data_IF_767332564359
#
_entry.id   IF_767332564359
#
_cell.length_a   1.000
_cell.length_b   1.000
_cell.length_c   1.000
_cell.angle_alpha   90.00
_cell.angle_beta   90.00
_cell.angle_gamma   90.00
#
_symmetry.space_group_name_H-M   'P 1'
#
loop_
_entity.id
_entity.type
_entity.pdbx_description
1 polymer ?
#
# COMPACT_ATOMS: atom_id res chain seq x y z
N UNK A 1 2.69 39.83 -11.61
CA UNK A 1 2.46 38.85 -9.92
C UNK A 1 3.46 37.98 -10.19
N UNK A 2 4.38 37.71 -10.10
CA UNK A 2 5.09 36.25 -9.79
C UNK A 2 4.23 35.66 -9.14
N UNK A 3 4.00 34.35 -9.67
CA UNK A 3 3.57 33.41 -9.04
C UNK A 3 4.64 32.47 -8.47
N UNK A 4 4.82 32.26 -6.91
CA UNK A 4 5.89 31.76 -6.48
C UNK A 4 5.62 30.27 -6.60
N UNK A 5 6.10 29.37 -7.84
CA UNK A 5 6.15 28.04 -7.83
C UNK A 5 6.52 27.48 -6.23
N UNK A 6 5.94 26.79 -5.45
CA UNK A 6 6.19 26.15 -4.01
C UNK A 6 7.26 25.19 -4.06
N UNK A 7 7.81 25.12 -4.33
CA UNK A 7 8.85 23.66 -4.48
C UNK A 7 8.05 22.45 -3.76
N UNK A 8 7.75 21.51 -4.63
CA UNK A 8 7.08 20.20 -3.48
C UNK A 8 8.44 19.92 -3.31
N UNK A 9 8.69 19.37 -2.09
CA UNK A 9 10.35 18.65 -0.99
C UNK A 9 9.33 17.61 -0.79
N UNK A 10 10.33 16.64 -0.56
CA UNK A 10 9.99 15.33 0.26
C UNK A 10 9.37 15.23 1.73
N UNK A 11 9.94 16.30 2.19
CA UNK A 11 9.26 16.76 3.72
C UNK A 11 8.01 17.37 3.41
N UNK A 12 7.86 18.30 2.25
CA UNK A 12 6.10 18.82 2.38
C UNK A 12 5.15 17.46 1.92
N UNK A 13 5.14 16.38 1.38
CA UNK A 13 5.16 15.40 0.64
C UNK A 13 4.53 14.61 2.54
N UNK A 14 5.45 14.21 2.88
CA UNK A 14 5.53 13.17 4.26
C UNK A 14 4.36 14.68 5.37
N UNK A 15 4.67 15.78 5.34
CA UNK A 15 3.47 16.93 6.02
C UNK A 15 2.10 16.66 5.10
N UNK A 16 2.02 16.25 3.88
CA UNK A 16 0.97 16.34 3.63
C UNK A 16 0.08 14.73 3.99
N UNK A 17 0.95 13.43 3.98
CA UNK A 17 0.45 12.37 4.25
C UNK A 17 0.04 12.23 5.68
N UNK A 18 0.44 13.23 6.78
CA UNK A 18 0.21 13.51 8.13
C UNK A 18 -0.92 13.79 8.08
N UNK A 19 -1.32 14.74 6.66
CA UNK A 19 -2.80 15.40 6.89
C UNK A 19 -4.27 14.61 6.30
N UNK A 20 -3.64 13.46 5.39
CA UNK A 20 -4.22 12.53 4.65
C UNK A 20 -4.44 13.03 3.44
N UNK A 21 -3.27 13.95 2.92
CA UNK A 21 -3.73 14.43 1.44
C UNK A 21 -2.25 13.54 0.83
N UNK A 22 -2.67 13.54 -0.43
CA UNK A 22 -1.97 12.70 -1.47
C UNK A 22 -1.78 13.58 -2.49
N UNK A 23 -0.21 13.08 -3.37
CA UNK A 23 -0.53 13.89 -4.65
C UNK A 23 -1.17 13.26 -5.96
N UNK A 24 -1.38 13.81 -7.06
CA UNK A 24 -1.41 13.23 -8.11
C UNK A 24 -1.31 14.04 -9.12
N UNK A 25 -0.96 13.73 -10.46
CA UNK A 25 -0.55 14.48 -11.20
C UNK A 25 -1.65 14.37 -12.21
N UNK A 26 -2.04 14.93 -12.94
CA UNK A 26 -3.26 14.75 -14.25
C UNK A 26 -2.72 13.81 -15.30
N UNK A 27 -1.86 14.09 -15.94
CA UNK A 27 -1.34 13.29 -16.57
C UNK A 27 0.48 12.86 -16.38
N UNK A 28 0.85 11.74 -17.35
CA UNK A 28 2.78 11.57 -17.27
C UNK A 28 3.19 13.04 -18.04
N UNK A 29 2.89 14.09 -18.91
CA UNK A 29 3.23 14.83 -19.15
C UNK A 29 2.82 16.39 -18.32
N UNK A 30 2.00 16.23 -17.48
CA UNK A 30 1.54 17.63 -16.89
C UNK A 30 2.85 17.66 -15.67
N UNK A 31 2.69 19.20 -15.55
CA UNK A 31 3.58 19.42 -14.75
C UNK A 31 3.11 20.32 -13.55
N UNK A 32 1.75 19.93 -13.16
CA UNK A 32 0.90 20.25 -11.99
C UNK A 32 0.78 18.82 -10.75
N UNK A 33 1.09 18.83 -9.85
CA UNK A 33 0.66 18.16 -9.11
C UNK A 33 -0.76 18.71 -7.86
N UNK A 34 -1.56 17.70 -7.70
CA UNK A 34 -2.83 17.73 -7.29
C UNK A 34 -2.93 17.11 -5.39
N UNK A 35 -3.20 17.72 -4.80
CA UNK A 35 -3.09 17.98 -3.49
C UNK A 35 -4.77 16.66 -3.45
N UNK A 36 -5.46 15.62 -2.97
CA UNK A 36 -6.13 14.99 -2.60
C UNK A 36 -6.35 14.71 -1.68
N UNK A 37 -7.60 15.04 -1.00
CA UNK A 37 -8.63 14.37 0.10
C UNK A 37 -10.38 14.65 -0.25
N UNK A 38 -10.41 13.11 -0.75
CA UNK A 38 -11.20 12.80 -1.28
C UNK A 38 -12.80 12.64 0.07
N UNK A 39 -14.02 12.67 -0.06
CA UNK A 39 -15.23 12.53 0.68
C UNK A 39 -15.06 10.62 1.29
N UNK A 40 -14.75 9.95 0.07
CA UNK A 40 -14.51 8.88 0.37
C UNK A 40 -13.20 8.04 0.12
N UNK A 41 -12.36 7.67 1.63
CA UNK A 41 -11.42 6.75 1.38
C UNK A 41 -11.12 5.49 1.20
N UNK A 42 -10.51 4.90 0.47
CA UNK A 42 -10.21 3.60 0.28
C UNK A 42 -8.94 3.09 1.03
N UNK A 43 -9.80 2.44 2.07
CA UNK A 43 -8.08 1.49 2.79
C UNK A 43 -8.78 -0.17 2.68
N UNK A 44 -7.46 -0.53 3.21
CA UNK A 44 -7.79 -2.09 2.74
C UNK A 44 -7.09 -2.78 4.65
N UNK A 45 -8.05 -3.22 5.37
CA UNK A 45 -7.93 -3.62 6.71
C UNK A 45 -6.86 -5.02 6.62
N UNK A 46 -5.68 -4.44 7.32
CA UNK A 46 -4.68 -5.67 7.90
C UNK A 46 -5.37 -6.86 7.87
N UNK A 47 -5.93 -7.02 9.24
CA UNK A 47 -6.36 -8.06 9.80
C UNK A 47 -7.70 -8.52 9.30
N UNK A 48 -8.55 -8.17 8.28
CA UNK A 48 -9.57 -8.84 7.49
C UNK A 48 -9.41 -8.69 5.44
N UNK A 49 -8.21 -9.10 5.89
CA UNK A 49 -7.69 -9.27 4.39
C UNK A 49 -7.84 -10.26 3.84
N UNK A 50 -8.85 -10.78 2.17
CA UNK A 50 -9.18 -11.86 2.27
C UNK A 50 -8.02 -12.76 1.25
N UNK A 51 -7.61 -13.49 1.57
CA UNK A 51 -7.23 -14.08 0.25
C UNK A 51 -7.04 -15.39 0.01
N UNK A 52 -7.54 -15.50 -1.66
CA UNK A 52 -8.10 -16.43 -2.27
C UNK A 52 -7.59 -17.38 -2.04
N UNK A 53 -7.94 -18.55 -1.94
CA UNK A 53 -6.94 -20.03 -1.78
C UNK A 53 -5.92 -20.03 -3.44
N UNK A 54 -6.43 -20.05 -4.40
CA UNK A 54 -5.38 -19.65 -5.58
C UNK A 54 -4.22 -18.88 -5.46
N UNK A 55 -4.00 -17.77 -4.89
CA UNK A 55 -3.79 -17.08 -4.73
C UNK A 55 -2.63 -17.25 -4.00
N UNK A 56 -3.20 -17.93 -2.45
CA UNK A 56 -2.21 -18.60 -1.48
C UNK A 56 -1.45 -19.68 -2.06
N UNK A 57 -2.25 -20.49 -2.85
CA UNK A 57 -1.22 -21.67 -3.36
C UNK A 57 0.12 -20.82 -4.32
N UNK A 58 -0.49 -19.97 -4.92
CA UNK A 58 0.60 -19.16 -5.62
C UNK A 58 1.86 -18.81 -5.14
N UNK A 59 1.53 -17.64 -3.94
CA UNK A 59 2.30 -17.44 -3.04
C UNK A 59 3.28 -18.13 -2.29
N UNK A 60 2.55 -19.32 -2.08
CA UNK A 60 3.43 -20.14 -1.23
C UNK A 60 4.56 -21.70 -1.94
N UNK A 61 4.49 -21.50 -3.26
CA UNK A 61 4.81 -22.32 -4.21
C UNK A 61 6.14 -21.78 -4.67
N UNK A 62 6.52 -20.68 -4.30
CA UNK A 62 7.95 -20.11 -4.57
C UNK A 62 7.66 -19.78 -6.14
N UNK A 63 7.11 -20.22 -6.63
CA UNK A 63 6.85 -19.24 -8.15
C UNK A 63 7.48 -18.10 -8.62
N UNK A 64 7.27 -17.07 -7.43
CA UNK A 64 8.03 -15.92 -7.64
C UNK A 64 8.80 -15.46 -6.46
N UNK A 65 10.26 -15.31 -7.07
CA UNK A 65 10.92 -14.44 -5.71
C UNK A 65 10.45 -12.90 -5.48
N UNK A 66 10.46 -12.94 -4.16
CA UNK A 66 9.86 -11.55 -3.41
C UNK A 66 11.59 -11.11 -2.72
N UNK A 67 11.16 -9.48 -3.22
CA UNK A 67 12.63 -8.80 -2.82
C UNK A 67 11.52 -7.54 -2.09
N UNK A 68 12.39 -6.58 -1.60
CA UNK A 68 11.83 -5.23 -1.23
C UNK A 68 13.36 -4.36 -1.42
N UNK A 69 12.88 -3.57 -1.70
CA UNK A 69 13.52 -1.96 -1.92
C UNK A 69 14.99 -2.23 -2.54
N UNK A 70 14.72 -3.62 -3.66
CA UNK A 70 15.68 -4.32 -4.25
C UNK A 70 16.21 -3.45 -5.43
N UNK A 71 14.75 -2.83 -6.04
CA UNK A 71 14.85 -2.38 -7.31
C UNK A 71 13.71 -1.22 -7.06
N UNK A 72 13.38 -0.54 -6.85
CA UNK A 72 12.44 0.62 -6.45
C UNK A 72 12.31 1.42 -7.69
N UNK A 73 13.48 1.90 -8.20
CA UNK A 73 13.06 2.55 -9.57
C UNK A 73 12.57 1.51 -10.47
N UNK A 74 12.62 0.57 -10.88
CA UNK A 74 11.91 -0.34 -12.11
C UNK A 74 10.93 -0.63 -11.65
N UNK A 75 10.22 -0.50 -9.73
CA UNK A 75 9.25 -0.76 -9.47
C UNK A 75 8.52 0.63 -9.91
N UNK A 76 8.73 1.54 -9.67
CA UNK A 76 8.20 3.21 -10.07
C UNK A 76 7.71 2.55 -11.55
N UNK A 77 9.03 2.57 -12.06
CA UNK A 77 8.82 2.57 -13.25
C UNK A 77 7.63 1.73 -14.54
N UNK A 78 7.71 0.47 -13.56
CA UNK A 78 6.76 -0.18 -13.74
C UNK A 78 5.32 -0.10 -13.66
N UNK A 79 4.99 0.73 -12.67
CA UNK A 79 4.05 1.51 -12.22
C UNK A 79 3.40 2.78 -13.12
N UNK A 80 4.56 3.10 -13.56
CA UNK A 80 4.41 4.41 -14.67
C UNK A 80 4.28 4.17 -16.01
N UNK A 81 4.60 2.42 -16.16
CA UNK A 81 3.98 2.07 -18.11
C UNK A 81 2.73 1.70 -18.74
N UNK A 82 2.33 2.27 -19.33
CA UNK A 82 1.13 2.29 -20.09
C UNK A 82 0.96 0.64 -20.36
N UNK A 83 -0.74 0.62 -20.05
CA UNK A 83 -1.53 -0.67 -20.31
C UNK A 83 -2.31 -0.71 -20.85
N UNK A 84 -2.46 -1.94 -21.61
CA UNK A 84 -4.18 -2.07 -22.09
C UNK A 84 -4.93 -1.52 -20.84
N UNK A 85 -5.74 -0.65 -21.70
CA UNK A 85 -7.00 0.06 -20.82
C UNK A 85 -6.47 1.14 -19.44
N UNK A 86 -5.21 1.64 -19.69
CA UNK A 86 -4.63 2.58 -19.24
C UNK A 86 -3.66 2.76 -19.84
N UNK A 87 -3.69 3.53 -21.21
CA UNK A 87 -3.02 4.13 -21.94
C UNK A 87 -2.06 5.77 -21.27
N UNK A 88 -2.95 5.98 -20.13
CA UNK A 88 -2.02 7.45 -19.27
C UNK A 88 -1.73 7.04 -17.58
N UNK A 89 -1.26 7.95 -17.18
CA UNK A 89 -0.60 7.57 -15.82
C UNK A 89 -0.32 8.82 -14.79
N UNK A 90 -1.20 8.74 -13.87
CA UNK A 90 -0.70 9.98 -13.09
C UNK A 90 0.70 10.03 -12.24
N UNK A 91 1.83 9.06 -12.64
CA UNK A 91 2.95 8.97 -12.27
C UNK A 91 3.97 9.98 -13.53
N UNK A 92 3.79 11.19 -12.81
CA UNK A 92 4.79 12.06 -13.82
C UNK A 92 6.72 11.95 -13.60
N UNK A 93 7.62 12.60 -14.02
CA UNK A 93 8.36 12.69 -13.86
C UNK A 93 9.13 13.65 -12.33
N UNK A 94 8.07 14.37 -12.03
CA UNK A 94 7.87 14.77 -11.00
C UNK A 94 7.93 13.90 -9.48
N UNK A 95 6.65 12.83 -9.55
CA UNK A 95 6.30 12.30 -8.65
C UNK A 95 7.81 11.02 -8.74
N UNK A 96 7.81 10.24 -9.81
CA UNK A 96 9.19 9.33 -9.70
C UNK A 96 10.20 10.15 -9.13
N UNK A 97 10.48 11.24 -9.42
CA UNK A 97 11.94 11.93 -8.56
C UNK A 97 11.42 12.05 -7.32
N UNK A 98 10.23 12.54 -6.79
CA UNK A 98 10.26 12.52 -5.00
C UNK A 98 9.83 11.63 -4.54
N UNK A 99 8.98 10.43 -5.24
CA UNK A 99 9.47 8.97 -4.31
C UNK A 99 10.75 8.81 -4.38
N UNK A 100 11.29 8.46 -5.57
CA UNK A 100 12.52 7.81 -5.41
C UNK A 100 13.34 8.92 -4.09
N UNK A 101 13.00 10.09 -3.72
CA UNK A 101 14.01 10.70 -2.82
C UNK A 101 13.36 9.65 -1.56
N UNK A 102 12.14 10.17 -1.25
CA UNK A 102 11.32 9.56 -0.35
C UNK A 102 12.09 8.07 0.35
N UNK A 103 12.41 7.28 -0.96
CA UNK A 103 12.89 5.60 -0.85
C UNK A 103 14.44 5.87 -0.10
N UNK A 104 15.41 7.10 -0.86
CA UNK A 104 16.81 7.24 -0.05
C UNK A 104 16.51 7.74 1.41
N UNK A 105 15.49 8.68 1.17
CA UNK A 105 15.61 8.73 2.90
C UNK A 105 14.67 7.18 3.66
N UNK A 106 14.27 6.49 3.85
CA UNK A 106 13.70 5.26 4.48
C UNK A 106 12.14 5.75 4.57
N UNK A 107 11.70 6.47 3.37
CA UNK A 107 10.07 6.46 3.87
C UNK A 107 9.06 5.60 2.91
N UNK A 108 9.66 5.68 1.84
CA UNK A 108 9.13 4.97 0.66
C UNK A 108 9.52 3.65 0.29
N UNK A 109 8.97 2.44 -0.12
CA UNK A 109 9.69 1.03 0.20
C UNK A 109 8.40 0.60 -0.88
N UNK A 110 9.36 -0.45 -2.26
CA UNK A 110 8.80 -0.84 -2.50
C UNK A 110 9.09 -2.87 -2.50
N UNK A 111 7.98 -3.59 -3.21
CA UNK A 111 7.83 -5.19 -2.76
C UNK A 111 7.84 -5.11 -4.21
N UNK A 112 9.03 -5.72 -4.73
CA UNK A 112 9.13 -7.06 -5.99
C UNK A 112 8.76 -8.13 -6.21
N UNK A 113 8.03 -8.38 -7.18
CA UNK A 113 7.65 -9.63 -7.54
C UNK A 113 8.54 -10.21 -8.76
N UNK A 114 9.49 -11.28 -8.51
CA UNK A 114 10.50 -11.48 -10.01
C UNK A 114 10.44 -13.03 -10.13
N UNK A 115 10.38 -13.24 -11.49
CA UNK A 115 9.98 -14.65 -12.15
C UNK A 115 11.28 -14.87 -13.11
N UNK A 116 11.66 -15.87 -13.22
CA UNK A 116 12.94 -16.16 -14.01
C UNK A 116 14.49 -14.94 -13.51
N UNK A 117 14.54 -14.45 -12.13
CA UNK A 117 14.90 -13.03 -11.99
C UNK A 117 14.97 -12.03 -12.83
N UNK A 118 13.49 -11.70 -13.61
CA UNK A 118 12.96 -10.48 -14.18
C UNK A 118 12.14 -10.05 -13.10
N UNK A 119 12.14 -8.55 -12.84
CA UNK A 119 10.93 -7.82 -12.52
C UNK A 119 9.33 -7.98 -13.64
N UNK A 120 8.74 -8.80 -13.43
CA UNK A 120 7.49 -9.16 -13.78
C UNK A 120 6.23 -8.31 -12.97
N UNK A 121 6.61 -8.08 -11.84
CA UNK A 121 5.09 -7.14 -10.89
C UNK A 121 5.83 -6.19 -9.40
N UNK A 122 4.73 -5.43 -9.22
CA UNK A 122 5.45 -5.17 -7.77
C UNK A 122 4.78 -3.98 -6.97
N UNK A 123 5.31 -3.53 -6.25
CA UNK A 123 4.03 -2.40 -5.75
C UNK A 123 4.83 -1.40 -5.04
N UNK A 124 4.65 -0.31 -4.76
CA UNK A 124 5.23 1.09 -4.03
C UNK A 124 4.45 1.72 -2.97
N UNK A 125 4.89 2.12 -1.80
CA UNK A 125 4.06 2.95 -1.10
C UNK A 125 5.24 3.90 0.17
N UNK A 126 4.63 4.21 0.20
CA UNK A 126 4.82 5.00 2.07
C UNK A 126 4.38 4.82 3.13
N UNK A 127 5.76 4.21 3.95
CA UNK A 127 5.65 4.20 5.02
C UNK A 127 5.85 5.30 6.28
N UNK A 128 4.94 5.68 7.32
CA UNK A 128 4.60 6.42 7.83
C UNK A 128 4.34 5.92 9.50
N UNK A 129 5.07 5.61 10.49
CA UNK A 129 4.70 5.23 11.77
C UNK A 129 4.16 4.01 11.41
N UNK A 130 2.55 4.11 11.76
CA UNK A 130 1.82 3.01 12.16
C UNK A 130 0.63 2.42 10.40
N UNK A 131 1.33 3.57 9.57
CA UNK A 131 0.28 4.25 8.08
C UNK A 131 1.89 3.49 6.88
N UNK A 132 0.82 2.85 6.14
CA UNK A 132 1.84 2.55 4.98
C UNK A 132 0.55 2.94 3.92
N UNK A 133 0.70 3.83 2.89
CA UNK A 133 0.26 4.50 1.65
C UNK A 133 0.76 4.25 1.19
N UNK A 134 -0.43 2.84 0.16
CA UNK A 134 0.33 2.14 -1.02
C UNK A 134 -0.34 3.10 -2.18
N UNK A 135 0.55 3.79 -3.20
CA UNK A 135 0.46 4.50 -3.96
C UNK A 135 -0.02 3.78 -5.47
N UNK A 136 0.68 2.47 -5.79
CA UNK A 136 0.76 2.11 -7.13
C UNK A 136 1.18 0.94 -6.96
N UNK A 137 0.68 -0.19 -8.43
CA UNK A 137 0.94 -1.39 -8.40
C UNK A 137 0.83 -1.85 -9.85
N UNK A 138 2.31 -2.94 -10.25
CA UNK A 138 1.91 -3.28 -11.63
C UNK A 138 2.41 -4.26 -11.75
N UNK A 139 1.54 -5.23 -12.63
CA UNK A 139 1.50 -6.77 -13.33
C UNK A 139 1.96 -6.82 -14.84
N UNK A 140 3.03 -7.22 -14.49
CA UNK A 140 3.44 -8.03 -16.42
C UNK A 140 2.84 -9.41 -16.52
N UNK A 141 3.19 -9.88 -15.15
CA UNK A 141 2.62 -11.42 -15.64
C UNK A 141 1.72 -11.99 -14.39
N UNK A 142 0.59 -13.06 -14.48
CA UNK A 142 -0.50 -12.50 -14.09
C UNK A 142 -0.23 -13.26 -12.15
N UNK A 143 -0.76 -12.52 -11.56
CA UNK A 143 -0.67 -12.84 -10.23
C UNK A 143 0.35 -12.17 -9.22
N UNK A 144 1.50 -11.64 -10.16
CA UNK A 144 3.12 -10.72 -9.61
C UNK A 144 2.27 -9.84 -8.89
N UNK A 145 1.81 -8.73 -8.98
CA UNK A 145 1.38 -7.38 -8.22
C UNK A 145 0.40 -8.11 -6.93
N UNK A 146 0.08 -9.26 -7.16
CA UNK A 146 -1.22 -9.98 -5.89
C UNK A 146 -0.31 -10.68 -4.96
N UNK A 147 0.66 -10.94 -4.98
CA UNK A 147 2.00 -11.61 -4.97
C UNK A 147 2.66 -10.84 -3.93
N UNK A 148 3.32 -9.24 -4.54
CA UNK A 148 3.53 -8.33 -3.90
C UNK A 148 2.56 -8.24 -2.84
N UNK A 149 1.58 -8.03 -3.00
CA UNK A 149 0.48 -7.22 -2.23
C UNK A 149 0.07 -7.90 -0.90
N UNK A 150 0.12 -9.15 -0.93
CA UNK A 150 -0.21 -10.39 0.07
C UNK A 150 1.42 -10.79 0.76
N UNK A 151 2.26 -10.06 0.50
CA UNK A 151 3.71 -10.13 1.05
C UNK A 151 4.20 -8.67 1.93
N UNK A 152 3.63 -7.67 1.24
CA UNK A 152 3.31 -6.19 1.92
C UNK A 152 2.31 -6.37 2.80
N UNK A 153 1.05 -7.39 3.31
CA UNK A 153 0.08 -7.57 4.43
C UNK A 153 0.73 -7.92 5.31
N UNK A 154 1.31 -9.26 5.47
CA UNK A 154 2.07 -9.82 6.07
C UNK A 154 3.46 -8.80 6.72
N UNK A 155 4.26 -8.28 5.78
CA UNK A 155 5.33 -7.44 6.55
C UNK A 155 4.53 -6.51 7.69
N UNK A 156 3.72 -5.96 7.16
CA UNK A 156 2.57 -4.85 7.56
C UNK A 156 2.44 -5.52 8.97
N UNK A 157 1.40 -6.48 9.19
CA UNK A 157 1.23 -7.23 10.31
C UNK A 157 2.39 -7.48 11.67
N UNK A 158 3.43 -8.04 10.91
CA UNK A 158 4.87 -8.45 11.56
C UNK A 158 5.25 -7.39 12.16
N UNK A 159 5.23 -6.15 11.59
CA UNK A 159 5.78 -4.58 11.67
C UNK A 159 4.57 -3.62 12.58
N UNK A 160 3.75 -4.40 13.20
CA UNK A 160 2.55 -3.65 13.69
C UNK A 160 1.98 -2.17 13.53
N UNK A 161 1.95 -2.46 11.87
CA UNK A 161 0.95 -1.20 11.00
C UNK A 161 -0.60 -1.54 11.69
N UNK A 162 -1.23 -0.28 11.46
CA UNK A 162 -2.34 -0.41 12.06
C UNK A 162 -3.51 0.09 10.76
N UNK A 163 -2.76 0.40 9.76
CA UNK A 163 -3.50 1.04 8.70
C UNK A 163 -2.87 0.94 7.32
N UNK A 164 -3.86 0.88 6.56
CA UNK A 164 -2.90 0.66 4.88
C UNK A 164 -4.24 1.46 3.88
N UNK A 165 -3.95 2.62 3.46
CA UNK A 165 -4.30 3.48 2.46
C UNK A 165 -4.06 3.23 1.64
N UNK A 166 -5.28 2.67 0.67
CA UNK A 166 -5.82 2.60 -0.85
C UNK A 166 -5.94 4.00 -1.90
N UNK A 167 -5.79 4.72 -1.24
CA UNK A 167 -7.05 6.41 -1.83
C UNK A 167 -8.35 6.00 -1.74
N UNK A 168 -8.21 4.73 -3.03
CA UNK A 168 -9.68 4.50 -3.68
C UNK A 168 -9.68 3.08 -3.76
N UNK A 169 -10.88 2.64 -3.80
CA UNK A 169 -11.33 0.99 -4.24
C UNK A 169 -11.61 0.64 -5.43
N UNK A 170 -10.17 0.43 -6.19
CA UNK A 170 -10.60 -0.53 -7.80
C UNK A 170 -11.26 -1.74 -6.98
N UNK A 171 -11.52 -2.31 -8.51
CA UNK A 171 -12.51 -3.28 -8.40
C UNK A 171 -11.04 -4.90 -8.16
N UNK A 172 -9.89 -4.29 -8.60
CA UNK A 172 -8.79 -5.43 -8.14
C UNK A 172 -8.78 -5.89 -6.51
N UNK A 173 -8.88 -4.09 -5.90
CA UNK A 173 -8.37 -4.25 -4.35
C UNK A 173 -9.91 -4.69 -3.80
N UNK A 174 -11.06 -4.45 -4.16
CA UNK A 174 -12.26 -5.14 -3.27
C UNK A 174 -12.29 -6.44 -2.95
N UNK A 175 -11.98 -7.64 -4.15
CA UNK A 175 -12.05 -8.67 -3.86
C UNK A 175 -10.84 -9.29 -2.84
N UNK A 176 -10.56 -8.53 -2.25
CA UNK A 176 -9.37 -8.47 -1.45
C UNK A 176 -10.14 -7.91 -0.11
N UNK A 177 -10.77 -7.39 0.07
CA UNK A 177 -11.72 -6.55 1.18
C UNK A 177 -11.46 -5.18 1.23
N UNK A 178 -10.81 -4.50 0.37
CA UNK A 178 -10.86 -3.43 0.53
C UNK A 178 -12.14 -2.24 0.55
N UNK A 179 -12.52 -1.09 1.67
CA UNK A 179 -13.90 -0.71 1.03
C UNK A 179 -13.21 0.84 1.70
N UNK A 180 -14.57 1.30 1.33
CA UNK A 180 -14.10 2.99 1.50
C UNK A 180 -15.28 3.00 2.49
N UNK A 181 -14.19 4.07 3.39
CA UNK A 181 -14.69 4.97 4.47
C UNK A 181 -15.16 6.43 4.14
N UNK A 182 -15.81 7.01 5.48
CA UNK A 182 -15.81 8.33 5.22
C UNK A 182 -14.26 9.09 5.96
N UNK A 183 -14.38 10.86 5.07
CA UNK A 183 -13.28 11.11 5.08
C UNK A 183 -13.00 10.71 6.87
N UNK A 184 -14.49 11.46 7.65
CA UNK A 184 -13.32 11.72 9.34
C UNK A 184 -13.23 10.49 10.33
N UNK A 185 -14.09 9.60 8.85
CA UNK A 185 -13.48 7.91 10.20
C UNK A 185 -12.25 7.64 9.69
N UNK A 186 -11.67 8.07 8.16
CA UNK A 186 -10.20 7.82 7.65
C UNK A 186 -9.45 8.78 8.26
N UNK A 187 -9.81 10.00 8.79
CA UNK A 187 -8.69 11.06 9.83
C UNK A 187 -8.83 10.49 11.20
N UNK A 188 -9.42 9.61 11.71
CA UNK A 188 -9.69 9.28 13.12
C UNK A 188 -8.34 8.16 13.40
N UNK A 189 -8.73 7.34 12.31
CA UNK A 189 -7.79 6.09 12.09
C UNK A 189 -6.31 6.49 11.95
N UNK A 190 -6.29 7.41 10.77
CA UNK A 190 -4.91 7.85 10.48
C UNK A 190 -4.61 8.71 11.57
N UNK A 191 -4.69 9.03 12.60
CA UNK A 191 -4.29 9.99 13.82
C UNK A 191 -3.82 8.90 14.75
N UNK A 192 -4.89 7.84 15.37
CA UNK A 192 -4.33 6.69 15.78
C UNK A 192 -3.03 6.20 15.46
N UNK A 193 -2.91 5.66 14.27
CA UNK A 193 -2.20 4.93 13.42
C UNK A 193 -0.75 5.93 13.37
N UNK A 194 -0.82 7.36 13.08
CA UNK A 194 0.41 8.17 13.41
C UNK A 194 1.15 7.89 15.01
N UNK A 195 0.46 7.35 15.74
CA UNK A 195 0.92 7.09 17.00
C UNK A 195 1.82 5.82 17.62
N UNK A 196 1.39 4.74 16.48
CA UNK A 196 2.04 3.56 16.60
C UNK A 196 3.40 3.31 16.52
N UNK A 197 4.04 2.58 17.53
CA UNK A 197 5.63 2.39 16.83
C UNK A 197 5.89 0.94 16.34
N UNK A 198 5.54 1.59 15.00
CA UNK A 198 5.47 0.20 13.57
C UNK A 198 6.63 -0.03 13.10
N UNK A 199 7.51 -1.26 12.85
CA UNK A 199 8.45 -1.01 11.99
C UNK A 199 8.67 -1.72 10.91
N UNK A 200 9.07 -0.72 9.82
CA UNK A 200 9.25 -1.39 8.18
C UNK A 200 10.25 -2.58 8.96
N UNK A 201 9.86 -4.40 8.00
CA UNK A 201 10.51 -4.97 7.80
C UNK A 201 10.93 -5.57 6.74
N UNK A 202 11.67 -4.98 5.63
CA UNK A 202 12.16 -5.40 4.45
C UNK A 202 12.61 -6.99 4.23
N UNK A 203 13.31 -7.64 5.68
CA UNK A 203 13.64 -8.99 5.48
C UNK A 203 13.39 -9.46 7.11
N UNK A 204 11.99 -10.19 7.39
CA UNK A 204 11.49 -10.34 8.33
C UNK A 204 11.96 -12.28 8.00
N UNK A 205 12.28 -12.84 9.33
CA UNK A 205 12.63 -14.01 9.51
C UNK A 205 11.68 -15.14 8.11
N UNK A 206 12.21 -15.56 6.98
CA UNK A 206 11.32 -16.29 6.39
C UNK A 206 10.34 -17.51 7.36
N UNK A 207 10.59 -18.27 7.81
CA UNK A 207 9.62 -18.73 8.80
C UNK A 207 8.50 -18.26 9.60
N UNK A 208 8.58 -16.67 10.39
CA UNK A 208 7.88 -16.26 10.63
C UNK A 208 6.83 -15.18 9.33
N UNK A 209 7.39 -15.23 8.53
CA UNK A 209 6.77 -14.62 7.34
C UNK A 209 5.93 -15.65 6.39
N UNK A 210 6.46 -16.57 6.45
CA UNK A 210 5.85 -18.16 5.91
C UNK A 210 4.34 -17.91 6.54
N UNK A 211 4.80 -18.65 8.06
CA UNK A 211 3.89 -18.60 9.22
C UNK A 211 2.65 -17.49 9.00
N UNK A 212 2.47 -16.19 8.32
CA UNK A 212 2.09 -15.02 8.43
C UNK A 212 0.51 -15.35 7.05
N UNK A 213 1.71 -15.52 6.46
CA UNK A 213 0.63 -15.80 5.28
C UNK A 213 0.10 -17.04 5.29
N UNK A 214 0.44 -18.24 5.73
CA UNK A 214 -0.86 -19.29 6.14
C UNK A 214 -1.86 -18.93 6.90
N UNK A 215 -1.41 -18.39 8.19
CA UNK A 215 -2.61 -18.20 8.96
C UNK A 215 -3.48 -16.69 8.32
N UNK A 216 -3.17 -16.01 7.25
CA UNK A 216 -4.07 -15.11 6.35
C UNK A 216 -5.08 -16.06 5.22
N UNK A 217 -4.22 -17.08 4.70
CA UNK A 217 -4.76 -18.24 4.07
C UNK A 217 -5.99 -18.66 4.91
N UNK A 218 -5.54 -18.96 6.15
CA UNK A 218 -6.74 -19.77 7.07
C UNK A 218 -7.84 -18.94 7.53
N UNK A 219 -7.65 -17.75 8.06
CA UNK A 219 -8.74 -16.77 8.42
C UNK A 219 -9.55 -16.47 6.94
N UNK A 220 -8.87 -16.56 5.59
CA UNK A 220 -9.89 -16.57 4.45
C UNK A 220 -11.03 -17.76 4.27
N UNK A 221 -10.81 -18.99 4.83
CA UNK A 221 -10.96 -19.71 4.76
C UNK A 221 -12.50 -19.81 5.76
N UNK A 222 -12.18 -19.14 7.08
CA UNK A 222 -13.51 -19.07 8.37
C UNK A 222 -14.06 -18.26 8.37
N UNK A 223 -13.84 -17.01 7.74
CA UNK A 223 -14.09 -15.81 7.87
C UNK A 223 -13.35 -14.65 8.36
N UNK A 224 -13.47 -13.40 8.36
CA UNK A 224 -12.36 -12.62 9.18
C UNK A 224 -12.65 -13.11 10.46
N UNK A 225 -11.74 -13.45 11.57
CA UNK A 225 -11.63 -13.05 12.77
C UNK A 225 -11.75 -11.67 13.46
N UNK A 226 -11.78 -11.44 14.73
CA UNK A 226 -12.22 -10.16 15.18
C UNK A 226 -11.07 -9.31 14.91
N UNK A 227 -11.39 -8.13 14.69
CA UNK A 227 -10.38 -6.90 14.77
C UNK A 227 -10.03 -6.49 15.69
N UNK A 228 -8.27 -6.88 15.89
CA UNK A 228 -7.68 -6.67 17.51
C UNK A 228 -7.56 -5.03 17.41
N UNK A 229 -8.10 -4.24 16.41
CA UNK A 229 -7.79 -2.99 16.40
C UNK A 229 -9.69 -2.03 16.43
N UNK A 230 -10.40 -3.03 16.14
CA UNK A 230 -11.45 -2.11 16.91
C UNK A 230 -12.25 -2.59 17.87
N UNK A 231 -11.67 -1.40 18.46
CA UNK A 231 -12.39 -1.00 20.25
C UNK A 231 -13.96 -0.41 19.77
N UNK A 232 -14.74 -1.39 19.80
CA UNK A 232 -15.80 -1.55 20.05
C UNK A 232 -16.39 -0.77 21.30
N UNK A 233 -16.97 0.39 21.36
CA UNK A 233 -16.97 0.67 22.53
C UNK A 233 -18.13 0.25 23.39
N UNK A 234 -18.49 -0.32 24.72
CA UNK A 234 -19.13 -1.71 24.90
C UNK A 234 -20.46 -0.99 25.11
N UNK A 235 -21.26 -2.33 24.35
CA UNK A 235 -23.13 -1.53 24.72
C UNK A 235 -23.42 -1.88 25.94
N UNK A 236 -23.73 -0.58 26.53
CA UNK A 236 -24.24 -0.79 28.25
C UNK A 236 -25.72 -1.78 27.46
N UNK A 237 -25.65 -3.11 28.30
CA UNK A 237 -27.06 -3.66 28.04
C UNK A 237 -27.63 -2.61 29.24
N UNK A 238 -28.93 -2.37 29.29
CA UNK A 238 -30.06 -2.24 30.58
C UNK A 238 -30.75 -2.92 30.39
N UNK A 239 -30.68 -2.97 31.25
CA UNK A 239 -31.96 -4.56 31.70
C UNK A 239 -32.85 -3.41 32.01
#
# INVERSE_FOLDING_TARGET
>A
MSRRHVEITPDLMLRAYRHGLFPMAETRRGDRLYWLDPERRGILSLYRFHLPRRLARTVLSGRFTVSVDQDFAGTIAGCAAAAPGREDTWINPQIERLFTQLNRMGYAHSIESRYNDQLVGGLYGVALAGVFFGESMFSFVRDASKVALVHLIARLRLGGYQLLDTQFVTAHLAQFGAEEISRDRYRALLAEALTADAQWLPDPDPAQLSAEIRMMAEASRYGPGPDPTSTTPGGYCNR
#
